data_IF_493985550076
#
_entry.id   IF_493985550076
#
_cell.length_a   1.000
_cell.length_b   1.000
_cell.length_c   1.000
_cell.angle_alpha   90.00
_cell.angle_beta   90.00
_cell.angle_gamma   90.00
#
_symmetry.space_group_name_H-M   'P 1'
#
loop_
_entity.id
_entity.type
_entity.pdbx_description
1 polymer ?
#
# COMPACT_ATOMS: atom_id res chain seq x y z
N UNK A 1 -30.31 -25.69 -10.57
CA UNK A 1 -28.81 -26.06 -10.51
C UNK A 1 -28.03 -25.15 -10.12
N UNK A 2 -27.35 -25.25 -9.20
CA UNK A 2 -26.62 -24.24 -8.11
C UNK A 2 -24.84 -24.79 -8.62
N UNK A 3 -24.48 -23.56 -9.28
CA UNK A 3 -22.86 -23.47 -10.06
C UNK A 3 -22.51 -23.76 -8.77
N UNK A 4 -21.52 -24.07 -7.89
CA UNK A 4 -20.35 -24.17 -6.93
C UNK A 4 -19.32 -23.41 -7.24
N UNK A 5 -18.80 -22.05 -6.93
CA UNK A 5 -17.75 -21.43 -8.11
C UNK A 5 -16.57 -21.43 -6.89
N UNK A 6 -14.98 -22.46 -7.41
CA UNK A 6 -14.27 -22.51 -6.03
C UNK A 6 -13.40 -21.78 -6.53
N UNK A 7 -12.61 -20.28 -5.78
CA UNK A 7 -11.52 -20.02 -5.92
C UNK A 7 -10.67 -19.91 -5.11
N UNK A 8 -9.84 -21.08 -6.25
CA UNK A 8 -8.28 -20.99 -5.51
C UNK A 8 -7.26 -20.11 -5.43
N UNK A 9 -6.98 -19.89 -4.30
CA UNK A 9 -5.93 -18.90 -3.81
C UNK A 9 -4.58 -19.08 -4.23
N UNK A 10 -3.69 -18.67 -4.89
CA UNK A 10 -2.55 -18.96 -5.18
C UNK A 10 -1.39 -18.02 -3.98
N UNK A 11 -0.75 -18.83 -3.25
CA UNK A 11 0.25 -18.60 -2.15
C UNK A 11 1.67 -18.29 -2.65
N UNK A 12 1.90 -17.14 -2.87
CA UNK A 12 3.65 -16.80 -3.63
C UNK A 12 4.22 -17.16 -2.54
N UNK A 13 4.92 -18.29 -2.04
CA UNK A 13 6.11 -17.92 -1.54
C UNK A 13 7.59 -17.37 -1.82
N UNK A 14 7.88 -16.28 -1.60
CA UNK A 14 8.93 -15.95 -2.21
C UNK A 14 10.43 -16.47 -0.77
N UNK A 15 10.80 -17.81 -1.58
CA UNK A 15 12.16 -18.29 -0.67
C UNK A 15 12.99 -17.52 -0.95
N UNK A 16 13.49 -16.19 -0.09
CA UNK A 16 14.88 -15.64 0.23
C UNK A 16 15.96 -16.57 0.89
N UNK A 17 16.73 -17.45 -0.22
CA UNK A 17 18.18 -17.89 0.37
C UNK A 17 19.65 -17.61 -0.12
N UNK A 18 20.43 -16.61 0.40
CA UNK A 18 21.82 -16.61 -0.38
C UNK A 18 22.74 -16.70 1.55
N UNK A 19 23.08 -17.37 1.72
CA UNK A 19 24.50 -17.31 2.52
C UNK A 19 25.54 -18.05 2.46
N UNK A 20 26.89 -17.66 1.33
CA UNK A 20 27.42 -17.86 0.87
C UNK A 20 28.85 -19.07 2.14
N UNK A 21 29.53 -20.15 1.96
CA UNK A 21 31.36 -19.95 1.48
C UNK A 21 31.45 -21.27 1.97
N UNK A 22 32.23 -21.44 0.78
CA UNK A 22 33.67 -22.42 1.16
C UNK A 22 34.21 -23.79 1.16
N UNK A 23 34.41 -24.40 0.12
CA UNK A 23 34.98 -25.76 -0.18
C UNK A 23 35.67 -26.06 1.24
N UNK A 24 35.36 -28.02 1.13
CA UNK A 24 36.74 -28.85 0.69
C UNK A 24 36.17 -29.88 -0.17
N UNK A 25 37.06 -31.03 -0.13
CA UNK A 25 36.03 -32.15 -0.93
C UNK A 25 36.53 -33.21 -0.60
N UNK A 26 36.24 -34.20 -0.94
CA UNK A 26 36.12 -36.09 -0.75
C UNK A 26 35.70 -37.02 0.45
N UNK A 27 34.39 -37.40 -0.30
CA UNK A 27 34.04 -38.40 0.19
C UNK A 27 32.93 -39.01 0.11
N UNK A 28 32.37 -40.05 -0.80
CA UNK A 28 31.20 -40.72 -0.67
C UNK A 28 31.99 -41.90 -0.25
N UNK A 29 31.29 -43.17 -0.35
CA UNK A 29 30.05 -43.66 0.21
C UNK A 29 29.19 -44.55 1.20
N UNK A 30 27.79 -44.39 0.87
CA UNK A 30 26.94 -45.31 1.06
C UNK A 30 25.37 -45.22 1.41
N UNK A 31 25.16 -46.18 0.80
CA UNK A 31 23.35 -46.48 1.17
C UNK A 31 22.78 -46.51 2.62
N UNK A 32 21.71 -45.91 2.77
CA UNK A 32 20.47 -46.46 3.02
C UNK A 32 18.94 -45.99 2.82
N UNK A 33 18.45 -46.02 1.48
CA UNK A 33 16.78 -45.48 1.41
C UNK A 33 16.04 -45.83 2.11
N UNK A 34 15.21 -46.01 3.36
CA UNK A 34 14.13 -46.32 3.19
C UNK A 34 13.14 -45.11 2.89
N UNK A 35 12.58 -45.61 1.69
CA UNK A 35 11.27 -44.92 1.10
C UNK A 35 10.31 -45.34 2.10
N UNK A 36 10.04 -44.10 3.28
CA UNK A 36 8.20 -44.31 3.30
C UNK A 36 7.65 -43.42 2.56
N UNK A 37 6.72 -43.76 2.04
CA UNK A 37 5.68 -43.76 1.46
C UNK A 37 4.54 -42.87 2.26
N UNK A 38 4.72 -41.77 2.55
CA UNK A 38 3.13 -41.69 3.55
C UNK A 38 2.52 -40.59 2.30
N UNK A 39 1.27 -41.14 1.69
CA UNK A 39 0.09 -40.39 0.94
C UNK A 39 -0.27 -39.15 1.61
N UNK A 40 -0.43 -38.59 1.06
CA UNK A 40 -1.88 -37.55 1.39
C UNK A 40 -2.48 -37.78 2.77
N UNK A 41 -2.90 -37.13 3.60
CA UNK A 41 -3.87 -35.91 4.08
C UNK A 41 -3.94 -34.87 3.88
N UNK A 42 -4.24 -34.19 2.29
CA UNK A 42 -6.21 -34.16 2.05
C UNK A 42 -5.55 -32.90 3.15
N UNK A 43 -5.98 -31.88 2.34
CA UNK A 43 -6.92 -30.22 2.67
C UNK A 43 -7.05 -29.94 3.96
N UNK A 44 -6.41 -29.24 4.72
CA UNK A 44 -6.60 -28.43 5.70
C UNK A 44 -7.48 -27.61 5.27
N UNK A 45 -8.85 -27.83 5.11
CA UNK A 45 -10.33 -26.75 5.13
C UNK A 45 -9.76 -26.23 6.62
N UNK A 46 -8.69 -24.97 6.38
CA UNK A 46 -8.76 -23.82 7.51
C UNK A 46 -10.03 -23.38 8.32
N UNK A 47 -10.63 -23.74 9.15
CA UNK A 47 -11.86 -22.93 9.58
C UNK A 47 -11.47 -21.90 10.04
N UNK A 48 -12.05 -21.27 9.04
CA UNK A 48 -11.95 -19.09 9.18
C UNK A 48 -12.95 -18.99 10.98
N UNK A 49 -12.14 -18.53 11.13
CA UNK A 49 -12.85 -18.25 12.57
C UNK A 49 -13.90 -16.66 12.29
N UNK A 50 -14.85 -17.11 12.92
CA UNK A 50 -16.00 -15.81 12.74
C UNK A 50 -15.74 -15.00 13.09
N UNK A 51 -15.04 -14.06 13.49
CA UNK A 51 -13.94 -12.97 13.66
C UNK A 51 -13.83 -12.32 12.83
N UNK A 52 -12.34 -13.53 11.98
CA UNK A 52 -11.67 -13.32 10.59
C UNK A 52 -12.93 -13.21 9.34
N UNK A 53 -13.99 -14.15 9.58
CA UNK A 53 -14.80 -13.85 8.64
C UNK A 53 -15.79 -12.62 8.40
N UNK A 54 -16.29 -12.12 9.80
CA UNK A 54 -16.75 -11.05 9.98
C UNK A 54 -15.97 -9.40 9.28
N UNK A 55 -14.29 -9.46 9.57
CA UNK A 55 -13.47 -8.87 9.24
C UNK A 55 -13.57 -9.05 7.86
N UNK A 56 -13.52 -10.15 7.06
CA UNK A 56 -13.65 -9.79 5.89
C UNK A 56 -14.53 -9.15 4.87
N UNK A 57 -16.30 -9.60 5.50
CA UNK A 57 -16.98 -9.42 5.06
C UNK A 57 -16.85 -7.39 5.39
N UNK A 58 -16.70 -6.96 6.25
CA UNK A 58 -16.29 -5.40 6.54
C UNK A 58 -15.46 -4.99 5.15
N UNK A 59 -14.32 -5.73 5.30
CA UNK A 59 -13.60 -5.19 4.41
C UNK A 59 -14.30 -5.20 3.10
N UNK A 60 -14.66 -5.98 2.21
CA UNK A 60 -15.70 -6.07 1.44
C UNK A 60 -16.59 -5.44 1.15
N UNK A 61 -17.13 -5.01 2.49
CA UNK A 61 -18.13 -3.44 2.31
C UNK A 61 -17.41 -2.18 1.93
N UNK A 62 -16.36 -2.23 2.27
CA UNK A 62 -15.64 -0.81 1.84
C UNK A 62 -15.44 -0.87 0.72
N UNK A 63 -15.02 -1.66 -0.35
CA UNK A 63 -15.25 -1.57 -1.12
C UNK A 63 -16.01 -0.99 -2.38
N UNK A 64 -17.42 -1.43 -1.72
CA UNK A 64 -18.99 -0.92 -2.58
C UNK A 64 -18.74 0.56 -2.33
N UNK A 65 -18.06 1.41 -1.39
CA UNK A 65 -17.64 2.83 -1.85
C UNK A 65 -16.39 3.27 -2.86
N UNK A 66 -15.75 2.22 -3.22
CA UNK A 66 -14.92 2.97 -3.86
C UNK A 66 -15.16 3.71 -5.27
N UNK A 67 -14.67 4.27 -5.58
CA UNK A 67 -14.19 5.18 -7.04
C UNK A 67 -13.50 4.94 -7.65
N UNK A 68 -14.10 4.67 -8.70
CA UNK A 68 -13.11 4.13 -9.98
C UNK A 68 -12.48 5.60 -10.89
N UNK A 69 -11.67 5.55 -10.95
CA UNK A 69 -10.48 6.37 -11.92
C UNK A 69 -11.22 6.47 -13.21
N UNK A 70 -11.43 7.68 -13.87
CA UNK A 70 -11.80 8.32 -14.89
C UNK A 70 -10.88 7.98 -16.03
N UNK A 71 -9.26 7.51 -15.53
CA UNK A 71 -8.51 7.72 -15.97
C UNK A 71 -6.93 7.05 -15.59
N UNK A 72 -6.25 5.90 -16.28
CA UNK A 72 -5.20 5.56 -15.52
C UNK A 72 -3.81 5.33 -16.42
N UNK A 73 -3.04 5.61 -15.94
CA UNK A 73 -1.50 5.11 -17.16
C UNK A 73 -0.56 4.30 -16.20
N UNK A 74 0.02 3.27 -16.44
CA UNK A 74 1.16 2.38 -15.58
C UNK A 74 2.39 2.99 -16.28
N UNK A 75 3.16 3.47 -15.63
CA UNK A 75 4.39 4.18 -15.82
C UNK A 75 5.52 3.00 -15.77
N UNK A 76 6.98 3.33 -16.65
CA UNK A 76 7.96 1.91 -16.55
C UNK A 76 8.80 3.25 -15.65
N UNK A 77 10.05 2.71 -15.05
CA UNK A 77 10.98 3.22 -13.98
C UNK A 77 11.73 4.01 -15.69
N UNK A 78 12.25 5.61 -15.80
CA UNK A 78 12.46 5.88 -16.51
C UNK A 78 14.32 6.66 -15.76
N UNK A 79 15.30 6.74 -16.47
CA UNK A 79 16.62 7.27 -16.03
C UNK A 79 16.84 8.89 -16.53
N UNK A 80 15.67 9.62 -17.41
CA UNK A 80 15.39 10.57 -17.71
C UNK A 80 15.29 11.86 -16.86
N UNK A 81 15.89 12.70 -17.36
CA UNK A 81 16.15 13.96 -15.79
C UNK A 81 14.68 14.86 -16.01
N UNK A 82 13.72 14.42 -17.40
CA UNK A 82 13.20 15.32 -16.78
C UNK A 82 11.85 14.21 -17.74
N UNK A 83 10.37 13.83 -16.91
CA UNK A 83 9.49 13.02 -17.41
C UNK A 83 8.62 13.62 -17.72
N UNK A 84 7.70 13.28 -18.84
CA UNK A 84 6.50 13.77 -19.41
C UNK A 84 5.46 12.86 -19.44
N UNK A 85 4.05 13.37 -18.67
CA UNK A 85 3.21 12.27 -18.69
C UNK A 85 1.82 13.14 -18.87
N UNK A 86 0.68 12.78 -19.45
CA UNK A 86 -0.15 13.19 -19.84
C UNK A 86 -1.28 12.38 -19.77
N UNK A 87 -2.82 12.47 -18.63
CA UNK A 87 -3.69 12.04 -18.36
C UNK A 87 -5.09 13.12 -18.44
N UNK A 88 -6.16 12.63 -18.91
CA UNK A 88 -7.15 13.86 -19.29
C UNK A 88 -6.63 14.65 -20.43
N UNK A 89 -6.64 15.80 -19.58
CA UNK A 89 -6.31 17.08 -19.77
C UNK A 89 -5.19 17.36 -18.60
N UNK A 90 -4.80 16.81 -18.04
CA UNK A 90 -3.47 17.13 -17.31
C UNK A 90 -2.29 16.83 -18.40
N UNK A 91 -1.21 17.76 -17.84
CA UNK A 91 0.10 17.81 -18.13
C UNK A 91 1.25 17.18 -17.02
N UNK A 92 1.52 16.03 -16.56
CA UNK A 92 2.58 16.23 -15.52
C UNK A 92 3.96 16.15 -15.72
N UNK A 93 4.54 16.83 -15.48
CA UNK A 93 6.17 17.22 -15.93
C UNK A 93 6.93 17.15 -14.28
N UNK A 94 7.64 15.61 -14.55
CA UNK A 94 9.11 15.49 -13.05
C UNK A 94 10.17 15.74 -13.43
N UNK A 95 10.77 15.92 -12.64
CA UNK A 95 12.23 16.71 -12.96
C UNK A 95 13.40 16.14 -11.86
N UNK A 96 14.34 15.45 -12.15
CA UNK A 96 14.83 14.87 -11.27
C UNK A 96 16.36 15.83 -10.92
N UNK A 97 16.80 15.96 -10.01
CA UNK A 97 18.47 16.34 -10.34
C UNK A 97 19.30 15.57 -10.31
N UNK A 98 19.30 14.41 -10.10
CA UNK A 98 19.90 13.14 -10.78
C UNK A 98 18.99 12.11 -10.89
N UNK A 99 19.80 10.60 -11.08
CA UNK A 99 18.79 9.71 -11.53
C UNK A 99 18.18 8.93 -10.40
N UNK A 100 17.92 9.55 -8.74
CA UNK A 100 17.73 9.44 -7.36
C UNK A 100 17.02 10.57 -7.16
N UNK A 101 16.63 11.42 -7.25
CA UNK A 101 16.48 12.49 -6.62
C UNK A 101 15.02 13.54 -7.23
N UNK A 102 14.58 13.24 -6.71
CA UNK A 102 12.68 14.17 -7.49
C UNK A 102 13.02 15.64 -7.10
N UNK A 103 13.57 16.95 -7.31
CA UNK A 103 13.33 17.64 -7.28
C UNK A 103 11.78 18.73 -7.41
N UNK A 104 11.36 18.78 -8.27
CA UNK A 104 10.36 19.05 -9.07
C UNK A 104 9.23 18.03 -9.69
N UNK A 105 7.59 18.08 -9.00
CA UNK A 105 7.00 17.81 -10.08
C UNK A 105 6.06 18.88 -10.40
N UNK A 106 5.28 19.21 -11.56
CA UNK A 106 4.80 20.30 -12.35
C UNK A 106 3.47 19.60 -12.86
N UNK A 107 2.08 20.06 -12.05
CA UNK A 107 1.08 19.52 -12.73
C UNK A 107 0.31 21.36 -13.37
N UNK A 108 -0.03 21.20 -14.84
CA UNK A 108 0.30 21.89 -15.42
C UNK A 108 0.50 22.92 -15.70
N UNK A 109 0.55 23.99 -15.02
CA UNK A 109 0.87 25.14 -14.72
C UNK A 109 1.54 25.53 -13.24
N UNK A 110 1.53 24.62 -12.63
CA UNK A 110 1.56 24.37 -11.10
C UNK A 110 2.71 23.70 -10.69
N UNK A 111 4.17 24.12 -10.38
CA UNK A 111 5.44 23.22 -9.74
C UNK A 111 5.52 23.42 -8.98
N UNK A 112 5.77 22.68 -8.08
CA UNK A 112 5.93 21.94 -6.84
C UNK A 112 7.47 21.39 -6.20
N UNK A 113 7.45 21.80 -5.52
CA UNK A 113 9.17 21.46 -4.96
C UNK A 113 8.81 20.33 -3.70
N UNK A 114 9.52 19.54 -4.29
CA UNK A 114 9.55 18.37 -3.50
C UNK A 114 10.31 18.26 -1.64
N UNK A 115 11.10 18.77 -1.68
CA UNK A 115 11.71 19.09 -0.46
C UNK A 115 10.67 20.16 0.80
N UNK A 116 9.72 20.38 0.37
CA UNK A 116 8.73 21.53 0.84
C UNK A 116 7.15 20.72 1.27
N UNK A 117 7.42 19.32 0.79
CA UNK A 117 6.11 18.12 0.94
C UNK A 117 6.77 17.83 2.42
N UNK A 118 5.19 17.31 3.49
CA UNK A 118 5.51 16.21 4.05
C UNK A 118 4.91 15.35 4.11
N UNK A 119 4.56 14.12 4.22
CA UNK A 119 4.00 13.26 4.93
C UNK A 119 2.89 13.63 5.88
N UNK A 120 1.51 13.20 5.58
CA UNK A 120 0.35 13.75 6.19
C UNK A 120 -0.16 12.61 7.20
N UNK A 121 0.63 11.62 6.79
CA UNK A 121 0.23 10.11 7.73
C UNK A 121 1.58 9.74 8.73
N UNK A 122 1.55 9.12 9.92
CA UNK A 122 2.90 8.56 9.59
C UNK A 122 3.31 7.21 9.25
N UNK A 123 3.90 6.89 8.39
CA UNK A 123 3.82 5.14 7.53
C UNK A 123 4.29 4.44 8.49
N UNK A 124 5.36 5.14 9.50
CA UNK A 124 6.48 3.92 10.27
C UNK A 124 6.78 4.51 11.94
N UNK A 125 7.58 3.70 12.33
CA UNK A 125 7.70 4.06 13.97
C UNK A 125 8.69 5.26 14.14
N UNK A 126 8.97 6.39 12.93
CA UNK A 126 9.52 7.61 12.69
C UNK A 126 8.81 8.87 12.48
N UNK A 127 9.31 10.10 12.64
CA UNK A 127 9.36 11.34 12.44
C UNK A 127 8.85 11.41 10.52
N UNK A 128 7.70 12.46 10.35
CA UNK A 128 7.63 12.66 9.24
C UNK A 128 8.49 13.18 8.11
N UNK A 129 8.65 12.15 7.64
CA UNK A 129 9.80 12.10 6.45
C UNK A 129 9.46 12.85 5.36
N UNK A 130 10.41 13.47 4.62
CA UNK A 130 10.35 13.76 2.83
C UNK A 130 10.28 12.78 1.83
N UNK A 131 9.39 12.75 0.69
CA UNK A 131 9.63 12.12 0.17
C UNK A 131 10.47 11.12 -0.37
N UNK A 132 10.35 9.77 -0.03
CA UNK A 132 11.53 8.38 -0.73
C UNK A 132 11.47 7.99 -1.66
N UNK A 133 10.18 7.51 -2.55
CA UNK A 133 10.41 6.92 -3.19
C UNK A 133 10.60 7.99 -4.68
N UNK A 134 11.29 7.20 -5.64
CA UNK A 134 11.88 8.39 -7.09
C UNK A 134 11.32 7.20 -8.20
N UNK A 135 10.41 6.68 -8.04
CA UNK A 135 10.23 6.24 -9.53
C UNK A 135 8.37 5.97 -9.70
N UNK A 136 7.95 6.91 -10.73
CA UNK A 136 6.35 6.91 -10.56
C UNK A 136 6.10 5.80 -11.40
N UNK A 137 5.02 5.02 -11.02
CA UNK A 137 4.77 3.40 -11.47
C UNK A 137 3.55 3.97 -12.22
N UNK A 138 2.53 4.27 -11.27
CA UNK A 138 1.08 4.95 -11.40
C UNK A 138 0.22 6.18 -11.39
N UNK A 139 -0.15 6.79 -12.50
CA UNK A 139 -0.88 7.28 -12.44
C UNK A 139 -2.73 6.80 -12.72
N UNK A 140 -3.59 7.68 -11.52
CA UNK A 140 -5.30 7.78 -11.94
C UNK A 140 -5.45 8.95 -11.68
N UNK A 141 -6.53 9.55 -12.72
CA UNK A 141 -7.54 10.39 -12.41
C UNK A 141 -8.82 10.26 -11.97
N UNK A 142 -9.22 11.21 -11.13
CA UNK A 142 -10.60 11.11 -10.40
C UNK A 142 -11.54 12.08 -11.29
N UNK A 143 -12.80 12.22 -11.11
CA UNK A 143 -13.68 12.64 -11.33
C UNK A 143 -14.70 13.04 -10.06
N UNK A 144 -14.53 13.88 -9.11
CA UNK A 144 -15.50 13.72 -7.96
C UNK A 144 -16.11 15.61 -7.76
N UNK A 145 -17.23 15.58 -7.56
CA UNK A 145 -18.11 16.63 -7.95
C UNK A 145 -17.42 17.42 -8.69
N UNK A 146 -17.35 17.37 -9.74
CA UNK A 146 -16.64 18.14 -10.94
C UNK A 146 -15.47 18.65 -11.07
N UNK A 147 -14.79 18.14 -9.81
CA UNK A 147 -12.90 18.42 -9.30
C UNK A 147 -12.22 16.98 -10.08
N UNK A 148 -10.91 17.45 -11.00
CA UNK A 148 -10.17 16.71 -11.00
C UNK A 148 -9.14 16.37 -9.81
N UNK A 149 -9.13 14.95 -9.56
CA UNK A 149 -8.24 14.56 -8.60
C UNK A 149 -7.21 13.21 -9.32
N UNK A 150 -5.42 13.89 -9.02
CA UNK A 150 -4.59 12.98 -9.90
C UNK A 150 -3.80 12.64 -8.24
N UNK A 151 -4.18 11.05 -8.74
CA UNK A 151 -3.26 10.37 -7.86
C UNK A 151 -1.93 9.84 -8.32
N UNK A 152 -0.83 9.82 -8.21
CA UNK A 152 0.66 9.62 -8.94
C UNK A 152 0.87 8.91 -7.59
N UNK A 153 1.68 7.35 -8.28
CA UNK A 153 2.33 6.54 -7.10
C UNK A 153 3.85 6.33 -7.27
N UNK A 154 4.25 6.14 -6.51
CA UNK A 154 5.90 6.62 -6.63
C UNK A 154 6.14 4.87 -5.63
N UNK A 155 7.69 3.97 -6.26
CA UNK A 155 8.28 3.54 -6.02
C UNK A 155 9.23 3.21 -5.72
N UNK A 156 10.58 3.12 -5.08
CA UNK A 156 11.69 3.07 -4.78
C UNK A 156 12.56 2.27 -5.86
N UNK A 157 12.88 2.96 -6.96
CA UNK A 157 13.67 2.04 -7.91
C UNK A 157 15.52 2.46 -7.74
N UNK A 158 16.35 1.64 -7.83
CA UNK A 158 16.13 0.16 -7.43
C UNK A 158 15.47 -0.02 -6.31
N UNK A 159 14.93 -1.37 -5.69
CA UNK A 159 14.33 -1.22 -4.69
C UNK A 159 14.84 -2.53 -3.81
N UNK A 160 15.58 -2.14 -2.66
CA UNK A 160 16.47 -2.71 -1.52
C UNK A 160 15.83 -2.55 -0.37
N UNK A 161 15.81 -3.81 0.56
CA UNK A 161 15.08 -3.80 2.20
C UNK A 161 14.23 -2.76 2.24
N UNK A 162 13.68 -2.29 3.27
CA UNK A 162 12.75 -1.88 3.67
C UNK A 162 12.00 -1.01 2.94
N UNK A 163 12.60 -0.02 2.43
CA UNK A 163 12.47 0.72 1.12
C UNK A 163 11.57 -0.24 0.33
N UNK A 164 11.17 -0.82 -0.30
CA UNK A 164 10.80 -1.86 -1.08
C UNK A 164 9.09 -2.12 -0.39
N UNK A 165 8.95 -1.80 1.07
CA UNK A 165 7.57 -2.15 1.47
C UNK A 165 6.93 -0.54 1.87
N UNK A 166 7.27 0.80 1.12
CA UNK A 166 7.13 1.75 1.35
C UNK A 166 6.96 2.15 -0.21
N UNK A 167 5.82 2.49 -0.23
CA UNK A 167 4.69 3.31 -1.72
C UNK A 167 4.51 5.13 -1.22
N UNK A 168 5.38 5.85 -1.75
CA UNK A 168 4.34 7.43 -1.92
C UNK A 168 3.12 7.84 -2.76
N UNK A 169 2.69 8.23 -2.19
CA UNK A 169 1.11 8.88 -2.79
C UNK A 169 1.16 9.73 -2.79
N UNK A 170 1.39 10.99 -4.07
CA UNK A 170 0.71 12.23 -4.10
C UNK A 170 -0.27 12.04 -4.82
N UNK A 171 -1.25 13.08 -3.90
CA UNK A 171 -2.30 13.20 -4.53
C UNK A 171 -2.71 15.02 -4.64
N UNK A 172 -3.01 15.01 -6.04
CA UNK A 172 -3.14 16.47 -6.56
C UNK A 172 -4.72 16.84 -6.66
N UNK A 173 -4.88 18.17 -6.01
CA UNK A 173 -6.67 18.49 -6.38
C UNK A 173 -6.34 19.38 -7.19
N UNK A 174 -6.89 19.75 -8.60
CA UNK A 174 -6.64 19.93 -9.41
C UNK A 174 -7.32 21.51 -9.12
N UNK A 175 -8.11 21.56 -8.38
CA UNK A 175 -8.73 23.07 -8.28
C UNK A 175 -8.27 23.90 -7.32
N UNK A 176 -7.70 23.85 -6.52
CA UNK A 176 -6.93 24.45 -4.95
C UNK A 176 -5.78 24.25 -5.43
N UNK A 177 -4.99 23.38 -6.17
CA UNK A 177 -3.80 23.31 -6.64
C UNK A 177 -3.16 23.04 -5.40
N UNK A 178 -3.56 21.92 -4.69
CA UNK A 178 -3.05 21.50 -3.60
C UNK A 178 -2.05 19.94 -4.28
N UNK A 179 -0.95 19.71 -2.99
CA UNK A 179 -0.57 18.66 -3.12
C UNK A 179 -0.67 17.84 -1.76
N UNK A 180 -0.94 16.77 -1.67
CA UNK A 180 -0.82 15.73 -0.56
C UNK A 180 -0.15 14.92 -0.86
N UNK A 181 0.74 14.76 0.23
CA UNK A 181 1.97 13.51 0.31
C UNK A 181 1.18 12.17 1.20
N UNK A 182 1.15 11.00 1.04
CA UNK A 182 1.30 10.23 1.57
C UNK A 182 2.09 9.50 1.40
N UNK A 183 2.33 8.30 2.67
CA UNK A 183 3.10 7.20 2.61
C UNK A 183 2.14 6.01 2.85
N UNK A 184 2.55 4.99 2.37
CA UNK A 184 1.83 3.63 2.65
C UNK A 184 2.55 2.80 2.71
N UNK A 185 2.87 1.31 3.83
CA UNK A 185 3.58 0.40 4.03
C UNK A 185 3.00 -0.84 3.88
N UNK A 186 3.30 -0.95 3.07
CA UNK A 186 2.45 -2.37 2.51
C UNK A 186 0.96 -2.62 1.88
N UNK A 187 0.56 -3.11 1.22
CA UNK A 187 -0.69 -3.39 0.75
C UNK A 187 -2.31 -2.50 0.93
N UNK A 188 -1.53 -1.05 0.68
CA UNK A 188 -2.57 0.09 0.64
C UNK A 188 -3.31 -0.05 -0.53
N UNK A 189 -4.82 -0.73 -0.53
CA UNK A 189 -5.57 -0.52 -1.97
C UNK A 189 -5.45 1.54 -1.82
N UNK A 190 -5.03 1.51 -3.07
CA UNK A 190 -4.47 2.97 -3.43
C UNK A 190 -5.56 3.41 -4.23
N UNK A 191 -7.13 3.61 -4.01
CA UNK A 191 -8.02 4.17 -4.62
C UNK A 191 -9.04 5.17 -3.41
N UNK A 192 -9.57 6.26 -4.17
CA UNK A 192 -10.59 7.03 -3.36
C UNK A 192 -11.73 6.02 -3.51
N UNK A 193 -12.81 6.69 -2.18
CA UNK A 193 -13.88 6.22 -1.50
C UNK A 193 -14.59 7.46 -1.30
N UNK A 194 -15.93 7.18 -1.65
CA UNK A 194 -17.42 8.22 -1.17
C UNK A 194 -18.10 7.56 -0.08
N UNK A 195 -17.55 7.44 1.22
CA UNK A 195 -18.14 6.95 2.60
C UNK A 195 -19.63 7.74 2.42
N UNK A 196 -20.63 7.22 3.24
CA UNK A 196 -21.77 7.92 3.30
C UNK A 196 -22.11 8.41 4.66
N UNK A 197 -21.04 8.83 5.58
CA UNK A 197 -20.94 9.64 6.70
C UNK A 197 -21.10 11.07 6.02
N UNK A 198 -19.52 11.28 5.35
CA UNK A 198 -18.92 12.85 4.83
C UNK A 198 -19.16 13.16 4.12
N UNK A 199 -19.69 12.02 2.44
CA UNK A 199 -19.78 12.30 1.37
C UNK A 199 -19.33 13.28 1.04
N UNK A 200 -17.74 12.82 1.15
CA UNK A 200 -16.51 13.93 0.97
C UNK A 200 -15.83 12.73 -0.12
N UNK A 201 -15.10 13.16 -0.85
CA UNK A 201 -13.19 12.49 -1.19
C UNK A 201 -12.80 11.62 -0.27
N UNK A 202 -12.31 10.66 0.20
CA UNK A 202 -12.41 9.90 1.39
C UNK A 202 -10.77 9.00 0.61
N UNK A 203 -9.82 9.06 1.31
CA UNK A 203 -7.87 7.97 0.84
C UNK A 203 -8.17 7.22 2.29
N UNK A 204 -7.91 5.84 2.15
CA UNK A 204 -7.59 4.96 2.88
C UNK A 204 -6.12 5.13 2.98
N UNK A 205 -4.74 5.40 4.48
CA UNK A 205 -3.61 5.31 4.32
C UNK A 205 -3.62 4.56 5.25
N UNK A 206 -2.59 3.87 5.18
CA UNK A 206 -1.67 2.74 6.12
C UNK A 206 -0.51 2.72 6.46
N UNK A 207 -0.53 2.83 7.79
CA UNK A 207 0.32 3.03 9.09
C UNK A 207 0.91 1.32 9.09
N UNK A 208 2.45 1.61 9.97
CA UNK A 208 2.69 0.31 10.21
C UNK A 208 3.35 0.13 11.93
N UNK A 209 3.45 -0.42 12.79
CA UNK A 209 4.07 -0.23 14.05
C UNK A 209 4.71 -1.76 14.56
N UNK A 210 5.61 -1.58 14.82
CA UNK A 210 6.31 -3.13 15.35
C UNK A 210 7.70 -3.57 14.51
N UNK A 211 8.52 -4.90 14.80
CA UNK A 211 9.50 -4.90 14.61
C UNK A 211 9.39 -6.08 12.93
N UNK A 212 9.45 -5.40 11.79
CA UNK A 212 9.26 -5.86 10.64
C UNK A 212 10.09 -7.22 10.53
N UNK A 213 11.31 -8.14 11.66
CA UNK A 213 11.95 -8.74 11.29
C UNK A 213 11.31 -9.78 12.59
N UNK A 214 10.37 -9.44 13.11
CA UNK A 214 9.34 -10.37 13.67
C UNK A 214 9.96 -10.82 15.38
N UNK A 215 10.69 -9.62 16.21
CA UNK A 215 10.80 -10.13 17.38
C UNK A 215 9.53 -9.90 18.15
N UNK A 216 8.52 -8.72 17.68
CA UNK A 216 7.30 -8.17 18.57
C UNK A 216 6.06 -8.27 17.53
N UNK A 217 5.08 -8.33 17.95
CA UNK A 217 3.47 -8.29 16.94
C UNK A 217 3.66 -7.26 15.87
N UNK A 218 3.43 -7.22 14.65
CA UNK A 218 3.34 -6.08 13.69
C UNK A 218 1.83 -5.39 13.93
N UNK A 219 2.09 -4.62 13.63
CA UNK A 219 0.57 -3.84 13.59
C UNK A 219 0.46 -3.42 11.99
N UNK A 220 -0.90 -3.41 11.68
CA UNK A 220 -1.02 -2.50 9.73
C UNK A 220 -2.74 -1.80 10.60
N UNK A 221 -2.43 -0.55 10.40
CA UNK A 221 -3.68 0.05 10.66
C UNK A 221 -3.89 1.14 9.72
N UNK A 222 -4.86 1.38 9.26
CA UNK A 222 -5.45 2.05 7.98
C UNK A 222 -6.60 3.20 8.72
N UNK A 223 -6.52 4.19 8.39
CA UNK A 223 -7.12 5.12 8.51
C UNK A 223 -7.44 6.24 7.39
N UNK A 224 -8.63 6.88 7.62
CA UNK A 224 -9.44 7.55 6.59
C UNK A 224 -9.00 8.99 6.62
N UNK A 225 -8.74 9.52 5.39
CA UNK A 225 -8.54 11.11 5.62
C UNK A 225 -9.26 11.46 4.67
N UNK A 226 -10.15 12.53 3.97
CA UNK A 226 -10.61 13.06 3.80
C UNK A 226 -10.55 14.48 2.92
N UNK A 227 -10.42 14.60 1.63
CA UNK A 227 -10.64 16.11 0.91
C UNK A 227 -11.07 16.99 1.80
N UNK A 228 -10.49 18.35 2.05
CA UNK A 228 -11.34 19.57 2.54
C UNK A 228 -11.14 20.35 1.01
N UNK A 229 -12.09 21.58 1.31
CA UNK A 229 -12.49 22.60 0.65
C UNK A 229 -11.54 23.16 0.09
N UNK A 230 -10.15 23.33 1.04
CA UNK A 230 -9.26 24.00 0.70
C UNK A 230 -8.50 22.91 -0.06
N UNK A 231 -8.34 21.49 -0.81
CA UNK A 231 -8.07 20.65 -1.65
C UNK A 231 -6.90 19.78 -0.46
N UNK A 232 -6.65 19.72 0.83
CA UNK A 232 -6.16 19.24 2.04
C UNK A 232 -6.98 18.18 2.58
N UNK A 233 -6.10 16.80 2.73
CA UNK A 233 -6.24 15.83 3.25
C UNK A 233 -6.52 15.84 5.02
N UNK A 234 -7.35 15.99 5.78
CA UNK A 234 -7.77 15.48 7.24
C UNK A 234 -7.79 14.17 8.01
N UNK A 235 -7.46 13.63 9.23
CA UNK A 235 -7.64 12.66 9.45
C UNK A 235 -9.19 12.63 9.85
N UNK A 236 -10.39 11.96 9.35
CA UNK A 236 -11.47 11.85 9.92
C UNK A 236 -11.77 11.39 11.14
N UNK A 237 -12.76 11.92 12.14
CA UNK A 237 -12.93 11.24 13.16
C UNK A 237 -14.60 11.09 13.50
N UNK A 238 -15.39 10.33 14.60
CA UNK A 238 -16.41 10.39 14.88
C UNK A 238 -16.53 11.32 15.48
N UNK A 239 -18.15 10.99 16.36
CA UNK A 239 -18.63 12.40 17.23
C UNK A 239 -17.69 12.47 18.75
N UNK A 240 -17.32 11.54 18.96
CA UNK A 240 -15.86 11.41 20.21
C UNK A 240 -15.05 11.78 19.76
N UNK A 241 -14.20 12.44 18.99
CA UNK A 241 -12.91 12.70 18.41
C UNK A 241 -12.18 11.18 18.31
N UNK A 242 -12.33 10.18 17.95
CA UNK A 242 -11.99 8.74 18.15
C UNK A 242 -11.67 9.12 16.19
N UNK A 243 -10.51 8.59 15.71
CA UNK A 243 -9.75 8.45 14.57
C UNK A 243 -10.71 7.43 14.00
N UNK A 244 -11.27 7.15 12.30
CA UNK A 244 -11.82 6.06 12.02
C UNK A 244 -10.68 5.22 11.63
N UNK A 245 -10.61 3.71 11.91
CA UNK A 245 -9.60 2.97 11.84
C UNK A 245 -9.93 1.55 11.77
N UNK A 246 -9.04 1.37 10.86
CA UNK A 246 -9.26 -1.06 11.00
C UNK A 246 -7.62 -0.85 10.88
N UNK A 247 -7.47 -2.40 11.99
CA UNK A 247 -6.01 -2.73 12.36
C UNK A 247 -6.36 -4.24 12.49
N UNK A 248 -5.42 -4.60 11.62
CA UNK A 248 -4.63 -6.44 11.90
C UNK A 248 -3.46 -6.33 12.31
N UNK A 249 -3.74 -7.40 13.33
CA UNK A 249 -2.45 -7.61 13.98
C UNK A 249 -1.59 -8.67 13.60
N UNK A 250 -0.37 -9.20 13.44
CA UNK A 250 0.09 -10.14 12.70
C UNK A 250 1.23 -10.89 13.92
N UNK A 251 1.40 -11.86 14.72
CA UNK A 251 2.50 -12.10 15.39
C UNK A 251 3.90 -13.01 14.78
N UNK A 252 4.81 -13.04 15.10
CA UNK A 252 5.76 -13.89 14.86
C UNK A 252 5.30 -15.36 14.89
N UNK A 253 5.60 -16.07 14.27
CA UNK A 253 5.67 -17.80 14.05
C UNK A 253 5.37 -18.38 15.30
N UNK A 254 6.48 -18.02 16.70
CA UNK A 254 6.41 -18.63 17.17
C UNK A 254 5.79 -18.84 18.68
N UNK A 255 5.01 -17.68 18.37
CA UNK A 255 4.36 -17.19 19.55
C UNK A 255 2.79 -17.75 19.12
N UNK A 256 2.17 -18.44 18.15
CA UNK A 256 0.66 -19.34 17.97
C UNK A 256 -0.13 -18.73 18.15
N UNK A 257 -0.27 -17.23 17.96
CA UNK A 257 -1.70 -16.18 18.40
C UNK A 257 -2.38 -16.47 17.25
N UNK A 258 -3.41 -16.22 17.40
CA UNK A 258 -4.68 -15.86 16.58
C UNK A 258 -4.17 -14.30 15.91
N UNK A 259 -4.69 -14.09 14.46
CA UNK A 259 -5.07 -12.75 14.37
C UNK A 259 -5.72 -12.04 15.20
N UNK A 260 -5.43 -10.89 15.59
CA UNK A 260 -6.33 -9.41 15.85
C UNK A 260 -6.53 -9.21 15.42
N UNK A 261 -8.28 -8.43 15.29
CA UNK A 261 -8.54 -7.16 14.12
C UNK A 261 -9.46 -6.24 15.55
N UNK A 262 -9.19 -5.16 15.32
CA UNK A 262 -9.93 -4.27 15.89
C UNK A 262 -10.64 -3.21 14.85
N UNK A 263 -11.04 -2.53 14.71
CA UNK A 263 -11.83 -1.15 14.39
C UNK A 263 -12.60 -0.47 15.02
N UNK A 264 -12.68 0.78 14.66
CA UNK A 264 -13.63 2.15 14.87
C UNK A 264 -14.03 2.50 13.41
N UNK A 265 -15.10 2.18 13.44
CA UNK A 265 -16.05 2.71 11.56
C UNK A 265 -17.42 3.18 11.72
N UNK A 266 -17.66 3.91 10.87
CA UNK A 266 -19.26 4.39 11.09
C UNK A 266 -20.11 3.38 10.98
#
# INVERSE_FOLDING_TARGET
>A
MKKTLYILILIQIFSCSEITKKRDAVNSPKENQKVQNQNMNSEKVTEISLKEKRFNEFLESIKTFKIQPVDSLVTEYNISQLENYKIGNNNIQIFKKDSFNINWIKINSNKLLIKNLKTINNPTDGDNEEMFCNSLQKVKLYNFNSNDVILLEFTSYPSTGLGSSVTDYLIYDVKNNQLNLFENFRRADSDFYNFPFNKKLNYISSDFTGDYHGATPMHFISKIYSLNDNGKFQLEKDSNGKEYFYETVTYPNELKKEFEYKWNWF
#
